data_IF_649271173631
#
_entry.id   IF_649271173631
#
_cell.length_a   1.000
_cell.length_b   1.000
_cell.length_c   1.000
_cell.angle_alpha   90.00
_cell.angle_beta   90.00
_cell.angle_gamma   90.00
#
_symmetry.space_group_name_H-M   'P 1'
#
loop_
_entity.id
_entity.type
_entity.pdbx_description
1 polymer ?
#
# COMPACT_ATOMS: atom_id res chain seq x y z
N UNK A 1 -41.41 50.26 -4.10
CA UNK A 1 -39.55 50.95 -4.04
C UNK A 1 -39.01 49.27 -3.59
N UNK A 2 -38.89 48.64 -4.30
CA UNK A 2 -38.25 47.23 -3.71
C UNK A 2 -36.95 47.77 -3.82
N UNK A 3 -35.86 47.10 -2.61
CA UNK A 3 -34.68 47.07 -2.35
C UNK A 3 -34.52 46.08 -2.41
N UNK A 4 -33.68 45.50 -3.54
CA UNK A 4 -32.99 44.37 -4.03
C UNK A 4 -31.71 44.31 -2.55
N UNK A 5 -31.58 43.07 -2.02
CA UNK A 5 -30.85 42.96 -0.93
C UNK A 5 -29.92 42.15 -1.94
N UNK A 6 -28.85 42.32 -2.48
CA UNK A 6 -27.77 41.37 -3.30
C UNK A 6 -26.70 40.92 -1.77
N UNK A 7 -27.15 39.50 -1.69
CA UNK A 7 -26.44 38.98 -0.69
C UNK A 7 -24.55 39.10 -1.13
N UNK A 8 -24.27 38.69 -0.34
CA UNK A 8 -22.68 38.94 -0.75
C UNK A 8 -22.26 37.86 -1.42
N UNK A 9 -21.08 37.28 -2.12
CA UNK A 9 -20.50 36.38 -2.79
C UNK A 9 -19.96 35.57 -1.96
N UNK A 10 -20.70 34.00 -1.66
CA UNK A 10 -20.82 33.21 -0.87
C UNK A 10 -18.77 32.75 -0.93
N UNK A 11 -18.12 33.05 -0.03
CA UNK A 11 -16.96 32.70 0.07
C UNK A 11 -16.53 31.31 0.19
N UNK A 12 -16.34 30.49 -1.37
CA UNK A 12 -16.40 28.98 -1.29
C UNK A 12 -15.10 28.92 -0.82
N UNK A 13 -15.36 28.24 0.62
CA UNK A 13 -14.16 27.82 1.49
C UNK A 13 -13.76 26.57 0.62
N UNK A 14 -12.74 26.72 -0.22
CA UNK A 14 -12.15 25.09 -0.75
C UNK A 14 -12.37 24.48 0.00
N UNK A 15 -13.33 23.17 -0.48
CA UNK A 15 -13.46 22.09 0.33
C UNK A 15 -11.89 21.74 0.59
N UNK A 16 -11.36 21.42 1.99
CA UNK A 16 -10.87 20.34 2.14
C UNK A 16 -10.62 18.98 1.75
N UNK A 17 -10.77 18.96 0.36
CA UNK A 17 -10.80 17.35 -0.13
C UNK A 17 -9.38 17.15 -0.63
N UNK A 18 -8.30 16.78 0.14
CA UNK A 18 -7.27 15.73 -0.51
C UNK A 18 -7.29 14.75 0.76
N UNK A 19 -7.97 13.63 0.05
CA UNK A 19 -7.65 12.15 0.73
C UNK A 19 -8.05 10.95 -0.43
N UNK A 20 -8.63 11.21 -1.49
CA UNK A 20 -8.73 10.51 -2.12
C UNK A 20 -7.47 9.74 -3.19
N UNK A 21 -7.13 10.54 -3.88
CA UNK A 21 -6.53 10.43 -4.97
C UNK A 21 -4.76 9.54 -4.99
N UNK A 22 -4.04 9.94 -3.92
CA UNK A 22 -3.19 9.28 -3.04
C UNK A 22 -3.18 7.87 -2.96
N UNK A 23 -4.64 7.60 -1.84
CA UNK A 23 -5.34 6.01 -1.73
C UNK A 23 -5.88 5.38 -2.66
N UNK A 24 -6.47 5.74 -4.06
CA UNK A 24 -6.72 5.11 -5.44
C UNK A 24 -5.24 4.61 -6.30
N UNK A 25 -4.05 5.56 -5.46
CA UNK A 25 -2.89 5.14 -6.70
C UNK A 25 -2.64 3.81 -5.40
N UNK A 26 -2.55 3.61 -4.38
CA UNK A 26 -1.95 2.63 -3.42
C UNK A 26 -2.62 1.65 -3.47
N UNK A 27 -4.14 1.78 -3.46
CA UNK A 27 -4.65 0.57 -3.91
C UNK A 27 -4.56 -0.11 -5.21
N UNK A 28 -4.72 1.11 -6.26
CA UNK A 28 -4.09 0.40 -7.59
C UNK A 28 -2.75 -0.16 -7.80
N UNK A 29 -1.68 -0.16 -6.50
CA UNK A 29 -0.68 -1.00 -6.95
C UNK A 29 -0.52 -2.30 -5.75
N UNK A 30 -1.73 -2.17 -4.48
CA UNK A 30 -1.96 -3.32 -4.25
C UNK A 30 -2.86 -4.53 -4.94
N UNK A 31 -3.51 -3.98 -5.80
CA UNK A 31 -4.45 -5.01 -6.81
C UNK A 31 -3.32 -5.91 -7.62
N UNK A 32 -1.81 -4.89 -7.72
CA UNK A 32 -0.90 -5.87 -8.18
C UNK A 32 0.07 -6.83 -7.51
N UNK A 33 -0.51 -6.70 -6.44
CA UNK A 33 0.15 -7.67 -5.47
C UNK A 33 -0.90 -8.45 -5.14
N UNK A 34 -2.14 -8.35 -5.01
CA UNK A 34 -3.00 -9.10 -4.95
C UNK A 34 -3.41 -10.12 -6.22
N UNK A 35 -3.47 -9.39 -7.61
CA UNK A 35 -3.15 -10.28 -8.58
C UNK A 35 -2.28 -11.56 -8.96
N UNK A 36 -0.67 -11.26 -8.33
CA UNK A 36 0.26 -12.33 -8.41
C UNK A 36 -0.26 -12.70 -7.33
N UNK A 37 -0.35 -12.61 -6.15
CA UNK A 37 -0.80 -13.66 -4.81
C UNK A 37 -2.27 -14.42 -5.26
N UNK A 38 -2.91 -13.92 -5.91
CA UNK A 38 -4.20 -15.25 -6.52
C UNK A 38 -3.65 -15.78 -8.13
N UNK A 39 -2.64 -15.69 -8.13
CA UNK A 39 -2.10 -16.26 -9.16
C UNK A 39 -2.73 -16.09 -10.55
N UNK A 40 -2.87 -14.67 -10.42
CA UNK A 40 -3.63 -13.73 -11.58
C UNK A 40 -2.28 -13.05 -12.56
N UNK A 41 -0.90 -13.78 -12.98
CA UNK A 41 0.15 -13.05 -13.62
C UNK A 41 -0.05 -12.36 -14.85
N UNK A 42 -1.01 -13.19 -15.26
CA UNK A 42 -1.49 -12.72 -16.74
C UNK A 42 -1.80 -11.38 -16.88
N UNK A 43 -2.72 -10.75 -15.78
CA UNK A 43 -3.34 -9.43 -15.50
C UNK A 43 -1.97 -8.43 -14.77
N UNK A 44 -0.62 -8.46 -14.68
CA UNK A 44 -0.45 -8.09 -14.14
C UNK A 44 0.79 -6.67 -14.89
N UNK A 45 0.38 -6.91 -15.91
CA UNK A 45 0.79 -5.76 -17.36
C UNK A 45 0.01 -4.37 -17.25
N UNK A 46 -1.55 -5.28 -17.30
CA UNK A 46 -2.75 -4.75 -17.32
C UNK A 46 -2.62 -3.59 -16.13
N UNK A 47 -2.83 -4.29 -15.05
CA UNK A 47 -2.66 -2.93 -13.90
C UNK A 47 -1.62 -2.28 -13.56
N UNK A 48 -0.22 -2.23 -13.78
CA UNK A 48 0.47 -1.66 -14.21
C UNK A 48 0.30 -0.21 -14.27
N UNK A 49 -0.79 -0.68 -15.81
CA UNK A 49 -0.98 0.57 -16.67
C UNK A 49 -1.59 1.65 -15.91
N UNK A 50 -2.48 0.49 -14.85
CA UNK A 50 -4.04 1.06 -14.34
C UNK A 50 -3.00 2.15 -13.34
N UNK A 51 -2.45 1.39 -13.08
CA UNK A 51 -1.62 2.04 -11.44
C UNK A 51 -0.51 3.53 -12.37
N UNK A 52 -0.02 3.43 -13.57
CA UNK A 52 0.22 4.43 -13.80
C UNK A 52 -0.57 5.78 -14.32
N UNK A 53 -1.66 5.13 -14.39
CA UNK A 53 -2.95 6.31 -14.82
C UNK A 53 -3.58 7.09 -13.45
N UNK A 54 -3.53 6.06 -12.17
CA UNK A 54 -4.04 6.54 -11.10
C UNK A 54 -3.07 7.72 -10.27
N UNK A 55 -1.94 7.00 -10.41
CA UNK A 55 -0.22 7.99 -10.35
C UNK A 55 -0.61 9.80 -10.99
N UNK A 56 -0.32 9.14 -12.74
CA UNK A 56 -0.79 10.61 -13.38
C UNK A 56 -1.96 11.46 -12.45
N UNK A 57 -3.38 10.86 -12.66
CA UNK A 57 -4.44 11.44 -11.34
C UNK A 57 -4.17 12.17 -10.16
N UNK A 58 -3.37 11.21 -9.15
CA UNK A 58 -2.71 11.65 -8.21
C UNK A 58 -1.91 13.00 -7.98
N UNK A 59 -0.71 12.42 -8.69
CA UNK A 59 0.46 13.98 -9.22
C UNK A 59 -0.63 15.09 -9.67
N UNK A 60 -1.58 15.26 -10.79
CA UNK A 60 -1.78 16.83 -10.63
C UNK A 60 -2.65 17.25 -9.57
N UNK A 61 -3.28 16.30 -8.94
CA UNK A 61 -3.88 17.11 -7.86
C UNK A 61 -2.84 17.07 -6.43
N UNK A 62 -1.90 16.35 -6.10
CA UNK A 62 -1.21 16.51 -5.00
C UNK A 62 0.36 16.38 -5.12
N UNK A 63 1.02 16.87 -6.03
CA UNK A 63 2.46 17.08 -6.34
C UNK A 63 3.33 18.14 -5.34
N UNK A 64 2.56 19.19 -4.84
CA UNK A 64 2.68 19.48 -4.09
C UNK A 64 3.14 19.37 -2.35
N UNK A 65 2.75 18.03 -2.70
CA UNK A 65 3.25 17.49 -1.22
C UNK A 65 4.44 16.60 -1.41
N UNK A 66 4.88 16.49 -2.57
CA UNK A 66 6.19 15.33 -2.63
C UNK A 66 7.34 16.42 -3.56
N UNK A 67 8.60 16.16 -2.68
CA UNK A 67 9.64 16.64 -3.33
C UNK A 67 9.70 16.40 -5.07
N UNK A 68 10.32 16.85 -5.92
CA UNK A 68 10.70 16.47 -7.13
C UNK A 68 11.23 15.28 -7.37
N UNK A 69 12.15 15.02 -6.70
CA UNK A 69 13.31 14.03 -6.42
C UNK A 69 12.46 12.67 -6.39
N UNK A 70 11.02 12.92 -5.69
CA UNK A 70 10.26 11.71 -5.51
C UNK A 70 9.56 11.07 -6.39
N UNK A 71 9.11 12.43 -6.68
CA UNK A 71 8.06 12.28 -8.25
C UNK A 71 8.77 11.81 -9.40
N UNK A 72 9.51 11.77 -9.55
CA UNK A 72 10.95 11.40 -10.38
C UNK A 72 11.60 10.04 -10.60
N UNK A 73 11.29 9.75 -8.78
CA UNK A 73 11.63 8.03 -8.09
C UNK A 73 10.43 7.26 -8.60
N UNK A 74 9.38 7.71 -8.83
CA UNK A 74 8.17 7.24 -9.03
C UNK A 74 7.80 6.78 -10.05
N UNK A 75 8.05 7.83 -10.77
CA UNK A 75 7.70 7.97 -12.63
C UNK A 75 8.65 6.90 -12.83
N UNK A 76 9.96 6.73 -12.81
CA UNK A 76 10.84 5.64 -12.56
C UNK A 76 10.55 4.17 -12.00
N UNK A 77 10.22 4.46 -11.28
CA UNK A 77 10.13 3.21 -10.68
C UNK A 77 8.52 2.66 -11.44
N UNK A 78 7.44 3.12 -11.60
CA UNK A 78 6.32 2.52 -12.61
C UNK A 78 7.16 2.41 -13.57
N UNK A 79 7.74 2.89 -14.66
CA UNK A 79 8.27 2.96 -15.55
C UNK A 79 9.24 1.32 -15.49
N UNK A 80 9.82 0.85 -14.65
CA UNK A 80 10.97 -0.32 -14.30
C UNK A 80 9.72 -1.25 -14.01
N UNK A 81 8.74 -1.26 -14.00
CA UNK A 81 7.77 -2.45 -13.04
C UNK A 81 7.40 -3.43 -14.33
N UNK A 82 6.81 -2.95 -15.77
CA UNK A 82 6.67 -3.62 -16.88
C UNK A 82 7.83 -4.43 -17.30
N UNK A 83 9.18 -3.95 -17.00
CA UNK A 83 10.36 -5.37 -17.07
C UNK A 83 10.39 -6.46 -16.40
N UNK A 84 9.97 -6.21 -15.24
CA UNK A 84 10.27 -7.14 -14.15
C UNK A 84 9.28 -8.51 -14.00
N UNK A 85 9.53 -9.89 -13.59
CA UNK A 85 9.32 -10.93 -13.16
C UNK A 85 7.83 -10.42 -12.42
N UNK A 86 6.81 -11.23 -12.23
CA UNK A 86 5.41 -11.04 -12.00
C UNK A 86 6.04 -11.02 -9.97
N UNK A 87 6.72 -11.57 -9.66
CA UNK A 87 6.93 -11.61 -8.28
C UNK A 87 7.65 -10.70 -7.63
N UNK A 88 8.64 -9.86 -8.55
CA UNK A 88 9.02 -8.52 -8.32
C UNK A 88 8.55 -7.17 -8.46
N UNK A 89 7.70 -7.46 -9.62
CA UNK A 89 6.61 -6.32 -9.96
C UNK A 89 5.65 -6.15 -8.40
N UNK A 90 5.15 -7.09 -8.52
CA UNK A 90 4.18 -7.01 -7.07
C UNK A 90 5.12 -6.34 -5.61
N UNK A 91 6.35 -6.88 -5.83
CA UNK A 91 7.31 -6.41 -4.45
C UNK A 91 7.81 -5.34 -4.53
N UNK A 92 7.88 -4.46 -5.91
CA UNK A 92 8.10 -3.34 -6.31
C UNK A 92 6.84 -2.53 -6.31
N UNK A 93 6.13 -2.64 -6.79
CA UNK A 93 4.37 -1.89 -6.53
C UNK A 93 3.87 -1.11 -4.84
N UNK A 94 4.13 -2.77 -4.04
CA UNK A 94 4.39 -2.47 -2.79
C UNK A 94 5.06 -1.45 -1.92
N UNK A 95 6.36 -2.04 -2.73
CA UNK A 95 7.15 -0.73 -1.65
C UNK A 95 7.27 1.09 -2.74
N UNK A 96 6.52 1.31 -3.72
CA UNK A 96 6.34 2.44 -4.11
C UNK A 96 4.85 2.78 -3.50
N UNK A 97 3.97 2.10 -3.42
CA UNK A 97 3.07 2.16 -1.87
C UNK A 97 3.31 2.62 -0.99
N UNK A 98 4.51 2.15 -0.63
CA UNK A 98 5.24 2.82 0.85
C UNK A 98 5.40 3.80 0.98
N UNK A 99 6.21 4.93 -0.08
CA UNK A 99 6.47 5.39 -0.34
C UNK A 99 5.55 6.86 0.13
N UNK A 100 4.56 6.50 -0.51
CA UNK A 100 3.10 7.68 -0.59
C UNK A 100 2.30 7.34 0.87
N UNK A 101 2.25 6.20 1.40
CA UNK A 101 1.84 6.00 2.12
C UNK A 101 2.33 6.91 3.29
N UNK A 102 3.86 7.11 3.52
CA UNK A 102 4.68 7.72 4.09
C UNK A 102 4.19 9.32 4.34
N UNK A 103 3.77 9.54 3.25
CA UNK A 103 3.14 11.21 2.89
C UNK A 103 2.04 11.04 2.95
N UNK A 104 1.14 10.47 3.00
CA UNK A 104 -0.28 10.58 3.84
C UNK A 104 -0.27 11.03 5.14
N UNK A 105 -1.78 11.59 5.28
CA UNK A 105 -2.06 11.57 6.75
C UNK A 105 -2.64 10.78 7.84
N UNK A 106 -2.37 10.64 9.19
CA UNK A 106 -2.25 9.81 9.89
C UNK A 106 -3.83 9.51 9.61
N UNK A 107 -4.55 8.31 9.53
CA UNK A 107 -5.77 7.79 9.03
C UNK A 107 -6.35 6.11 9.61
N UNK A 108 -7.45 5.80 9.54
CA UNK A 108 -8.10 4.20 9.95
C UNK A 108 -7.48 3.89 8.43
N UNK A 109 -7.95 4.84 7.53
CA UNK A 109 -7.85 4.68 5.91
C UNK A 109 -6.40 4.03 5.58
N UNK A 110 -5.39 5.22 5.82
CA UNK A 110 -3.60 4.62 5.78
C UNK A 110 -3.16 3.45 6.83
N UNK A 111 -3.97 3.03 7.69
CA UNK A 111 -3.61 2.38 8.43
C UNK A 111 -3.57 1.06 7.92
N UNK A 112 -4.92 0.54 7.55
CA UNK A 112 -5.16 -0.13 6.74
C UNK A 112 -4.37 -0.52 5.57
N UNK A 113 -4.24 0.59 4.47
CA UNK A 113 -3.37 -0.24 3.46
C UNK A 113 -1.98 -0.38 4.04
N UNK A 114 -1.24 0.24 5.34
CA UNK A 114 -0.31 0.38 5.49
C UNK A 114 0.02 -1.39 5.97
N UNK A 115 -1.63 -1.91 6.73
CA UNK A 115 -1.58 -3.48 7.20
C UNK A 115 -1.63 -4.57 5.80
N UNK A 116 -2.27 -3.65 4.63
CA UNK A 116 -2.71 -4.46 3.83
C UNK A 116 -1.12 -4.72 2.84
N UNK A 117 -0.56 -3.63 2.72
CA UNK A 117 0.67 -3.55 1.66
C UNK A 117 1.70 -4.61 2.59
N UNK A 118 1.64 -4.18 4.07
CA UNK A 118 2.60 -5.31 4.68
C UNK A 118 2.26 -6.69 4.58
N UNK A 119 1.24 -7.14 4.56
CA UNK A 119 0.78 -8.33 4.84
C UNK A 119 1.33 -9.45 3.42
N UNK A 120 0.60 -8.82 2.27
CA UNK A 120 1.25 -8.71 1.15
C UNK A 120 2.29 -9.00 0.45
N UNK A 121 3.41 -8.15 0.56
CA UNK A 121 5.04 -8.13 1.22
C UNK A 121 5.52 -9.19 1.84
N UNK A 122 4.73 -9.39 2.69
CA UNK A 122 5.26 -10.50 3.80
C UNK A 122 4.87 -11.80 3.15
N UNK A 123 3.82 -12.28 1.98
CA UNK A 123 3.46 -12.74 1.06
C UNK A 123 4.49 -13.21 0.10
N UNK A 124 5.05 -12.19 -0.28
CA UNK A 124 5.88 -11.77 -1.69
C UNK A 124 6.97 -12.61 -1.27
N UNK A 125 7.76 -12.43 0.14
CA UNK A 125 9.02 -12.93 0.81
C UNK A 125 8.55 -14.16 1.28
N UNK A 126 7.59 -14.63 1.52
CA UNK A 126 7.27 -16.10 1.47
C UNK A 126 7.29 -17.32 0.85
N UNK A 127 6.74 -16.56 -0.64
CA UNK A 127 7.21 -17.46 -1.54
C UNK A 127 8.82 -17.30 -2.21
N UNK A 128 9.08 -16.57 -1.95
CA UNK A 128 10.90 -16.12 -2.67
C UNK A 128 11.47 -17.05 -1.67
N UNK A 129 10.71 -17.90 -0.73
CA UNK A 129 11.71 -18.22 0.52
C UNK A 129 12.81 -17.49 0.92
N UNK A 130 12.71 -16.13 0.70
CA UNK A 130 13.53 -15.19 1.43
C UNK A 130 14.29 -15.14 2.69
N UNK A 131 12.86 -15.95 4.34
CA UNK A 131 13.06 -15.71 4.95
C UNK A 131 13.96 -17.18 5.94
N UNK A 132 14.59 -17.99 4.72
CA UNK A 132 15.51 -19.28 5.22
C UNK A 132 16.49 -18.52 5.82
N UNK A 133 16.73 -17.80 5.62
CA UNK A 133 18.38 -16.92 6.14
C UNK A 133 17.55 -15.56 7.35
N UNK A 134 16.68 -15.54 7.46
CA UNK A 134 16.22 -14.07 7.82
C UNK A 134 15.89 -14.85 9.81
N UNK A 135 16.98 -14.32 10.16
CA UNK A 135 16.68 -14.43 12.22
C UNK A 135 15.87 -13.74 12.27
N UNK A 136 15.13 -12.95 12.22
CA UNK A 136 13.89 -12.31 12.41
C UNK A 136 12.84 -11.41 11.76
N UNK A 137 12.25 -11.97 11.40
CA UNK A 137 11.09 -11.70 10.20
C UNK A 137 10.74 -10.48 10.83
N UNK A 138 10.39 -10.11 11.61
CA UNK A 138 9.73 -8.86 12.07
C UNK A 138 10.44 -7.59 12.07
N UNK A 139 11.70 -7.94 12.39
CA UNK A 139 13.05 -6.84 11.99
C UNK A 139 13.29 -6.88 10.93
N UNK A 140 13.04 -7.57 9.99
CA UNK A 140 13.34 -7.36 8.65
C UNK A 140 12.09 -6.72 8.25
N UNK A 141 11.39 -6.52 8.49
CA UNK A 141 10.31 -6.09 8.19
C UNK A 141 9.64 -4.49 8.78
N UNK A 142 10.64 -4.05 9.90
CA UNK A 142 10.94 -2.68 10.26
C UNK A 142 10.90 -1.47 9.10
N UNK A 143 11.88 -1.92 8.42
CA UNK A 143 12.07 -0.52 7.46
C UNK A 143 11.21 -0.23 6.72
N UNK A 144 10.23 -1.12 6.34
CA UNK A 144 8.94 -0.64 5.48
C UNK A 144 8.03 -0.15 6.29
N UNK A 145 7.88 -0.59 7.39
CA UNK A 145 7.06 -0.34 8.31
C UNK A 145 7.11 1.18 8.79
N UNK A 146 8.53 1.76 9.15
CA UNK A 146 9.35 3.06 9.25
C UNK A 146 9.25 3.94 8.31
N UNK A 147 9.35 3.21 7.01
CA UNK A 147 8.98 4.15 5.58
C UNK A 147 7.60 4.27 5.72
N UNK A 148 6.85 3.76 5.62
CA UNK A 148 5.07 3.57 5.87
C UNK A 148 4.77 4.70 7.04
N UNK A 149 5.59 4.89 8.27
CA UNK A 149 4.92 5.53 8.86
C UNK A 149 3.96 5.08 10.28
N UNK A 150 3.60 3.99 10.45
CA UNK A 150 2.64 3.53 10.49
C UNK A 150 2.93 2.84 12.47
N UNK A 151 4.01 2.98 12.90
CA UNK A 151 4.21 1.89 14.23
C UNK A 151 3.00 2.25 15.44
N UNK A 152 2.27 3.43 15.37
CA UNK A 152 0.98 3.76 16.30
C UNK A 152 -0.28 3.22 15.99
N UNK A 153 -0.27 2.69 14.96
CA UNK A 153 -1.59 2.62 14.60
C UNK A 153 -1.72 1.11 14.74
N UNK A 154 -3.06 0.65 15.62
CA UNK A 154 -3.67 -1.03 16.19
C UNK A 154 -3.44 -2.15 15.39
N UNK A 155 -3.72 -1.90 14.08
CA UNK A 155 -3.67 -2.91 12.88
C UNK A 155 -2.46 -2.60 12.70
N UNK A 156 -1.19 -1.64 12.03
CA UNK A 156 0.24 -1.49 11.89
C UNK A 156 0.75 -2.81 13.02
N UNK A 157 0.52 -2.61 14.61
CA UNK A 157 0.94 -3.36 15.64
C UNK A 157 0.36 -4.79 15.22
N UNK A 158 -0.49 -4.96 15.37
CA UNK A 158 -1.01 -6.63 14.60
C UNK A 158 -0.53 -7.03 13.55
N UNK A 159 0.09 -6.67 12.42
CA UNK A 159 1.24 -7.08 11.15
C UNK A 159 2.12 -7.11 12.15
N UNK A 160 2.92 -6.55 12.72
CA UNK A 160 4.01 -6.57 13.25
C UNK A 160 4.07 -7.80 14.18
N UNK A 161 3.42 -7.72 15.45
CA UNK A 161 3.41 -8.78 16.33
C UNK A 161 2.78 -10.08 15.64
N UNK A 162 2.19 -10.15 14.69
CA UNK A 162 1.88 -11.31 13.50
C UNK A 162 3.23 -11.83 13.20
N UNK A 163 4.00 -11.11 12.13
CA UNK A 163 4.97 -11.30 11.56
C UNK A 163 6.24 -12.20 12.55
N UNK A 164 6.19 -11.61 13.44
CA UNK A 164 7.00 -12.35 14.96
C UNK A 164 6.60 -13.70 14.98
N UNK A 165 5.25 -13.81 14.90
CA UNK A 165 5.03 -15.40 15.10
C UNK A 165 4.91 -15.95 13.65
N UNK A 166 5.00 -15.60 12.48
CA UNK A 166 5.24 -16.47 11.20
C UNK A 166 6.22 -16.96 11.14
N UNK A 167 7.52 -16.23 12.26
CA UNK A 167 8.86 -16.92 12.02
C UNK A 167 9.07 -18.42 12.74
N UNK A 168 8.64 -18.26 13.70
CA UNK A 168 8.09 -19.54 14.56
C UNK A 168 7.23 -20.75 13.35
N UNK A 169 6.50 -20.03 12.80
CA UNK A 169 5.84 -20.72 12.03
C UNK A 169 6.54 -21.32 10.45
N UNK A 170 7.69 -20.17 10.41
CA UNK A 170 8.15 -20.67 9.03
C UNK A 170 9.08 -22.15 9.42
N UNK A 171 9.48 -21.41 10.69
CA UNK A 171 10.57 -22.53 11.37
C UNK A 171 9.81 -24.46 11.36
N UNK A 172 8.90 -24.21 11.99
CA UNK A 172 8.16 -25.60 12.28
C UNK A 172 7.05 -26.28 11.22
N UNK A 173 6.96 -24.98 10.38
CA UNK A 173 5.77 -25.41 9.14
C UNK A 173 5.96 -25.24 7.87
N UNK A 174 5.08 -25.66 7.03
CA UNK A 174 5.71 -25.46 5.25
C UNK A 174 5.21 -24.54 5.17
N UNK A 175 5.56 -23.45 3.53
CA UNK A 175 5.20 -22.67 2.68
C UNK A 175 3.89 -22.02 2.71
N UNK A 176 3.36 -23.56 2.63
CA UNK A 176 1.52 -23.42 2.40
C UNK A 176 0.98 -23.05 3.63
N UNK A 177 1.59 -23.16 5.34
CA UNK A 177 0.63 -23.14 6.29
C UNK A 177 0.70 -21.75 6.42
N UNK A 178 2.08 -21.00 5.83
CA UNK A 178 2.61 -19.45 6.45
C UNK A 178 1.60 -18.46 5.10
N UNK A 179 1.39 -19.02 3.95
CA UNK A 179 0.24 -18.53 3.43
C UNK A 179 -1.02 -18.44 3.56
N UNK A 180 -1.45 -19.33 4.26
CA UNK A 180 -2.63 -19.43 4.33
C UNK A 180 -3.34 -18.32 6.16
N UNK A 181 -2.55 -18.34 6.74
CA UNK A 181 -2.39 -17.59 7.82
C UNK A 181 -2.54 -15.65 6.95
N UNK A 182 -1.38 -15.77 6.61
CA UNK A 182 -1.25 -14.33 5.64
C UNK A 182 -2.76 -14.23 4.49
N UNK A 183 -3.61 -14.65 4.43
CA UNK A 183 -4.56 -14.56 3.56
C UNK A 183 -5.62 -14.62 5.08
N UNK A 184 -5.95 -15.63 5.58
CA UNK A 184 -6.76 -15.33 6.99
C UNK A 184 -6.62 -13.97 7.14
N UNK A 185 -5.23 -13.17 7.43
CA UNK A 185 -5.07 -11.98 7.94
C UNK A 185 -5.55 -10.95 7.26
N UNK A 186 -4.83 -11.37 5.89
CA UNK A 186 -6.14 -9.85 4.82
C UNK A 186 -7.71 -10.25 5.10
N UNK A 187 -8.02 -11.32 5.07
CA UNK A 187 -9.41 -11.64 5.42
C UNK A 187 -10.11 -10.52 6.45
N UNK A 188 -9.40 -10.60 7.40
CA UNK A 188 -9.81 -10.22 8.74
C UNK A 188 -9.80 -8.37 8.44
N UNK A 189 -8.29 -7.93 7.48
CA UNK A 189 -8.43 -6.74 7.41
C UNK A 189 -9.53 -5.75 6.90
N UNK A 190 -9.69 -6.60 5.58
CA UNK A 190 -10.98 -6.67 4.94
C UNK A 190 -12.33 -6.47 5.92
N UNK A 191 -12.49 -7.28 6.62
CA UNK A 191 -13.80 -7.52 7.46
C UNK A 191 -14.02 -6.62 8.28
N UNK A 192 -12.45 -5.74 9.16
CA UNK A 192 -12.52 -4.83 9.65
C UNK A 192 -13.10 -3.21 9.05
N UNK A 193 -12.94 -3.16 7.79
CA UNK A 193 -13.24 -2.53 6.59
C UNK A 193 -14.92 -1.91 6.67
N UNK A 194 -15.83 -3.11 6.72
CA UNK A 194 -16.90 -3.19 6.24
C UNK A 194 -17.98 -2.82 7.44
N UNK A 195 -17.08 -3.08 8.81
CA UNK A 195 -17.55 -3.00 9.95
C UNK A 195 -17.24 -1.39 11.34
#
# INVERSE_FOLDING_TARGET
MLMMAVAPPAIVQPAAVAPRSFGAFVEALEEVAEAFIDGRESELPALVVASRKAWEHAKRNHASVLADGEIQAIDRGLDALAGLKPRFMAESALGLGGTILGHMRPSRNRARLVADAATMLAWCRVEARAWDQVPNVAEAFQPYLDQCGGHRAPEVRRIHDYLGVLQDDLANRSVTGAKRDLRRLLELLDQAERN
#
